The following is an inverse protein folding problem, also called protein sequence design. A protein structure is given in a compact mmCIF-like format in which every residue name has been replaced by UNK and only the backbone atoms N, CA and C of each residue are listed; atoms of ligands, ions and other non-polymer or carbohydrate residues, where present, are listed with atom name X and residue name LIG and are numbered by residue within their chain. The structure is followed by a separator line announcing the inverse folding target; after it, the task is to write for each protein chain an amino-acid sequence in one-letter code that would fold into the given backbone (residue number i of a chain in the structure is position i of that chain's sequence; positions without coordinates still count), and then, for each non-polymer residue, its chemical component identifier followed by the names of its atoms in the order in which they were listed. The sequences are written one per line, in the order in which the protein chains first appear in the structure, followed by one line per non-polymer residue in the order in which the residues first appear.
data_IF_184079378097
#
_entry.id   IF_184079378097
#
_cell.length_a   1.000
_cell.length_b   1.000
_cell.length_c   1.000
_cell.angle_alpha   90.00
_cell.angle_beta   90.00
_cell.angle_gamma   90.00
#
_symmetry.space_group_name_H-M   'P 1'
#
loop_
_entity.id
_entity.type
_entity.pdbx_description
1 polymer ?
#
# COMPACT_ATOMS: atom_id res chain seq x y z
N UNK A 1 -25.20 -22.84 -6.09
CA UNK A 1 -24.44 -21.74 -6.39
C UNK A 1 -23.16 -22.55 -7.00
N UNK A 2 -22.54 -22.27 -8.30
CA UNK A 2 -21.17 -22.52 -8.41
C UNK A 2 -19.99 -21.84 -7.52
N UNK A 3 -19.12 -22.69 -6.99
CA UNK A 3 -18.11 -21.97 -5.98
C UNK A 3 -17.94 -20.94 -6.45
N UNK A 4 -17.94 -19.46 -6.13
CA UNK A 4 -17.67 -17.81 -6.48
C UNK A 4 -16.10 -18.24 -5.99
N UNK A 5 -15.31 -18.41 -7.31
CA UNK A 5 -13.66 -18.31 -7.38
C UNK A 5 -13.36 -16.93 -6.71
N UNK A 6 -12.32 -17.68 -6.15
CA UNK A 6 -11.87 -15.98 -4.97
C UNK A 6 -11.82 -15.10 -6.05
N UNK A 7 -10.94 -15.42 -7.53
CA UNK A 7 -11.03 -14.32 -8.02
C UNK A 7 -12.04 -14.14 -9.28
N UNK A 8 -12.67 -13.02 -9.61
CA UNK A 8 -13.44 -12.99 -11.06
C UNK A 8 -13.24 -13.57 -11.63
N UNK A 9 -13.92 -13.82 -12.70
CA UNK A 9 -13.06 -15.10 -13.78
C UNK A 9 -12.84 -13.94 -15.10
N UNK A 10 -13.51 -12.66 -15.35
CA UNK A 10 -13.26 -12.02 -16.24
C UNK A 10 -11.56 -10.78 -16.04
N UNK A 11 -11.42 -11.22 -13.98
CA UNK A 11 -10.25 -11.00 -13.98
C UNK A 11 -8.92 -11.83 -14.07
N UNK A 12 -9.51 -12.98 -13.76
CA UNK A 12 -8.40 -13.99 -13.54
C UNK A 12 -7.24 -13.87 -14.52
N UNK A 13 -7.33 -13.80 -15.82
CA UNK A 13 -5.85 -13.45 -17.00
C UNK A 13 -5.25 -12.18 -16.46
N UNK A 14 -5.80 -11.10 -16.02
CA UNK A 14 -5.23 -9.91 -15.65
C UNK A 14 -4.43 -10.22 -14.33
N UNK A 15 -4.79 -11.05 -13.16
CA UNK A 15 -4.09 -11.54 -11.85
C UNK A 15 -3.16 -12.33 -11.71
N UNK A 16 -3.01 -13.55 -13.23
CA UNK A 16 -2.12 -14.31 -13.55
C UNK A 16 -0.98 -13.26 -13.32
N UNK A 17 0.24 -13.61 -12.73
CA UNK A 17 1.74 -13.06 -13.41
C UNK A 17 1.96 -13.40 -14.71
N UNK A 18 2.51 -12.43 -15.22
CA UNK A 18 3.07 -12.91 -16.71
C UNK A 18 3.86 -13.68 -16.75
N UNK A 19 4.23 -14.67 -18.17
CA UNK A 19 5.63 -15.31 -17.90
C UNK A 19 7.08 -14.70 -18.08
N UNK A 20 7.52 -14.89 -17.28
CA UNK A 20 9.41 -14.38 -17.28
C UNK A 20 9.37 -12.76 -16.18
N UNK A 21 10.22 -12.44 -15.54
CA UNK A 21 10.37 -11.24 -14.58
C UNK A 21 9.80 -9.99 -14.90
N UNK A 22 8.88 -9.50 -14.40
CA UNK A 22 7.92 -8.54 -14.83
C UNK A 22 7.54 -7.00 -13.44
N UNK A 23 7.61 -6.11 -14.00
CA UNK A 23 7.09 -4.99 -12.71
C UNK A 23 5.59 -4.71 -13.20
N UNK A 24 4.82 -4.87 -12.26
CA UNK A 24 3.43 -4.47 -12.63
C UNK A 24 3.12 -3.30 -11.21
N UNK A 25 1.95 -2.69 -11.75
CA UNK A 25 1.51 -1.39 -11.32
C UNK A 25 -0.05 -1.30 -10.78
N UNK A 26 -0.11 -1.22 -10.06
CA UNK A 26 -1.73 -0.82 -9.44
C UNK A 26 -1.63 0.64 -8.92
N UNK A 27 -3.05 1.54 -9.43
CA UNK A 27 -3.11 2.20 -9.25
C UNK A 27 -4.41 2.98 -8.23
N UNK A 28 -4.36 3.38 -7.32
CA UNK A 28 -5.60 3.37 -6.75
C UNK A 28 -6.17 5.44 -6.83
N UNK A 29 -7.06 5.50 -6.31
CA UNK A 29 -7.55 7.08 -5.57
C UNK A 29 -8.23 6.92 -4.14
N UNK A 30 -8.26 7.89 -3.70
CA UNK A 30 -8.68 8.21 -2.44
C UNK A 30 -10.21 7.11 -2.23
N UNK A 31 -10.98 7.75 -3.30
CA UNK A 31 -12.32 7.32 -3.57
C UNK A 31 -12.12 5.98 -4.12
N UNK A 32 -11.32 4.97 -4.42
CA UNK A 32 -11.30 3.78 -4.89
C UNK A 32 -10.05 2.83 -4.83
N UNK A 33 -9.94 2.39 -3.30
CA UNK A 33 -8.68 1.06 -3.36
C UNK A 33 -8.51 0.22 -3.59
N UNK A 34 -7.36 -0.31 -4.25
CA UNK A 34 -6.85 -1.48 -5.06
C UNK A 34 -6.55 -2.48 -3.62
N UNK A 35 -6.93 -2.42 -2.25
CA UNK A 35 -6.94 -3.16 -1.48
C UNK A 35 -7.55 -4.98 -2.01
N UNK A 36 -8.71 -4.90 -2.10
CA UNK A 36 -9.15 -5.81 -2.94
C UNK A 36 -8.53 -6.37 -4.08
N UNK A 37 -8.10 -5.92 -4.81
CA UNK A 37 -7.22 -6.14 -6.14
C UNK A 37 -6.01 -6.92 -5.54
N UNK A 38 -5.00 -6.19 -4.29
CA UNK A 38 -4.03 -6.84 -4.23
C UNK A 38 -4.09 -8.28 -3.38
N UNK A 39 -5.61 -8.22 -2.61
CA UNK A 39 -5.71 -9.38 -2.44
C UNK A 39 -5.70 -10.61 -3.54
N UNK A 40 -6.44 -9.77 -4.33
CA UNK A 40 -6.26 -11.15 -5.36
C UNK A 40 -5.18 -12.18 -6.52
N UNK A 41 -4.33 -10.96 -6.19
CA UNK A 41 -2.76 -11.21 -6.53
C UNK A 41 -2.10 -11.78 -5.43
N UNK A 42 -2.35 -11.81 -3.78
CA UNK A 42 -2.48 -12.48 -2.74
C UNK A 42 -2.80 -14.08 -2.81
N UNK A 43 -4.39 -14.03 -3.60
CA UNK A 43 -4.46 -15.29 -3.77
C UNK A 43 -3.81 -16.08 -4.69
N UNK A 44 -3.59 -15.78 -5.64
CA UNK A 44 -3.03 -16.45 -7.33
C UNK A 44 -1.95 -16.43 -6.69
N UNK A 45 -0.97 -15.75 -6.35
CA UNK A 45 0.21 -16.37 -5.79
C UNK A 45 0.67 -17.17 -4.73
N UNK A 46 -0.32 -16.92 -3.63
CA UNK A 46 -0.55 -18.11 -2.64
C UNK A 46 -0.69 -19.41 -3.01
N UNK A 47 -1.62 -19.69 -3.66
CA UNK A 47 -2.19 -21.13 -4.44
C UNK A 47 -1.09 -22.15 -3.94
N UNK A 48 -1.97 -22.70 -3.27
CA UNK A 48 -1.23 -24.31 -3.42
C UNK A 48 -1.72 -25.00 -4.48
N UNK A 49 -2.15 -24.71 -5.58
CA UNK A 49 -3.38 -25.53 -6.53
C UNK A 49 -2.24 -26.40 -7.40
N UNK A 50 -2.11 -27.76 -7.19
CA UNK A 50 -1.16 -28.47 -7.29
C UNK A 50 -1.61 -29.32 -8.73
N UNK A 51 -1.30 -28.33 -9.96
CA UNK A 51 -1.31 -28.58 -11.29
C UNK A 51 -0.76 -30.19 -11.41
N UNK A 52 -1.96 -30.64 -11.23
CA UNK A 52 -1.62 -32.27 -12.48
C UNK A 52 -1.67 -32.27 -13.96
N UNK A 53 -1.30 -31.05 -14.53
CA UNK A 53 -0.79 -30.87 -15.69
C UNK A 53 0.05 -29.60 -15.84
N UNK A 54 1.37 -29.74 -15.45
CA UNK A 54 2.51 -29.22 -15.43
C UNK A 54 2.89 -27.81 -15.32
N UNK A 55 1.52 -27.32 -14.80
CA UNK A 55 1.69 -25.35 -14.74
C UNK A 55 2.62 -25.03 -13.86
N UNK A 56 3.07 -24.08 -13.58
CA UNK A 56 4.21 -23.39 -12.48
C UNK A 56 3.60 -23.21 -11.01
N UNK A 57 4.78 -23.79 -10.09
CA UNK A 57 4.18 -23.36 -9.05
C UNK A 57 3.96 -22.66 -8.36
N UNK A 58 3.10 -22.06 -7.35
CA UNK A 58 2.14 -21.01 -6.98
C UNK A 58 3.95 -19.85 -6.63
N UNK A 59 3.66 -19.03 -6.02
CA UNK A 59 4.92 -17.74 -5.70
C UNK A 59 4.97 -17.97 -3.59
N UNK A 60 6.34 -17.51 -3.48
CA UNK A 60 6.51 -16.85 -2.28
C UNK A 60 6.08 -15.50 -2.50
N UNK A 61 5.69 -14.83 -1.05
CA UNK A 61 5.45 -13.35 -0.83
C UNK A 61 5.51 -12.50 -0.26
N UNK A 62 6.47 -11.76 -0.84
CA UNK A 62 7.24 -10.53 0.67
C UNK A 62 6.30 -9.47 0.31
N UNK A 63 5.44 -8.81 1.13
CA UNK A 63 4.69 -7.79 1.29
C UNK A 63 4.98 -6.67 2.13
N UNK A 64 5.53 -5.95 1.89
CA UNK A 64 5.68 -3.94 2.29
C UNK A 64 5.08 -3.25 2.50
N UNK A 65 4.51 -2.67 3.16
CA UNK A 65 3.32 -1.66 3.01
C UNK A 65 4.23 -0.49 4.02
N UNK A 66 3.48 0.63 3.61
CA UNK A 66 4.02 2.22 4.11
C UNK A 66 2.79 2.36 4.26
N UNK A 67 1.25 2.07 4.50
CA UNK A 67 0.28 2.18 4.67
C UNK A 67 -0.76 1.99 5.97
N UNK A 68 -0.34 0.15 5.80
CA UNK A 68 -1.23 -0.58 6.44
C UNK A 68 -0.37 -1.96 7.07
N UNK A 69 -1.03 -1.72 8.55
CA UNK A 69 -0.44 -2.91 9.28
C UNK A 69 -0.55 -4.43 8.80
N UNK A 70 -0.03 -5.16 9.44
CA UNK A 70 0.15 -6.00 9.30
C UNK A 70 -0.98 -7.47 9.28
N UNK A 71 -1.95 -6.36 10.31
CA UNK A 71 -3.27 -6.93 11.34
C UNK A 71 -4.39 -6.59 10.03
N UNK A 72 -4.44 -5.54 9.27
CA UNK A 72 -5.08 -5.62 8.36
C UNK A 72 -5.01 -6.36 7.10
N UNK A 73 -4.05 -6.70 6.86
CA UNK A 73 -3.76 -7.30 5.77
C UNK A 73 -4.32 -8.89 5.88
N UNK A 74 -3.85 -9.39 7.21
CA UNK A 74 -4.32 -10.72 7.83
C UNK A 74 -5.80 -10.84 7.99
N UNK A 75 -6.85 -9.91 8.33
CA UNK A 75 -8.12 -9.57 8.53
C UNK A 75 -8.66 -9.31 7.21
N UNK A 76 -8.26 -8.63 6.41
CA UNK A 76 -8.32 -8.60 4.68
C UNK A 76 -8.69 -10.04 3.82
N UNK A 77 -7.54 -10.59 4.04
CA UNK A 77 -6.75 -11.77 2.96
C UNK A 77 -7.82 -12.77 4.12
N UNK A 78 -8.19 -13.13 4.76
CA UNK A 78 -8.95 -14.25 5.48
C UNK A 78 -10.61 -13.48 5.08
N UNK A 79 -10.98 -12.28 5.24
CA UNK A 79 -12.55 -11.80 4.94
C UNK A 79 -12.33 -12.47 3.28
N UNK A 80 -11.62 -11.61 2.36
CA UNK A 80 -11.86 -10.97 1.13
C UNK A 80 -11.31 -12.74 -0.14
N UNK A 81 -10.55 -13.27 0.67
CA UNK A 81 -9.20 -14.33 -0.21
C UNK A 81 -9.56 -15.80 0.70
N UNK A 82 -10.08 -15.91 2.04
CA UNK A 82 -9.95 -17.04 2.93
C UNK A 82 -8.82 -17.52 3.08
N UNK A 83 -7.41 -16.36 3.13
CA UNK A 83 -6.24 -16.99 3.25
C UNK A 83 -5.86 -16.77 4.79
N UNK A 84 -5.00 -17.74 5.01
CA UNK A 84 -4.57 -17.57 6.45
C UNK A 84 -3.13 -17.29 6.36
N UNK A 85 -2.43 -15.81 6.69
CA UNK A 85 -1.37 -15.54 6.45
C UNK A 85 -0.83 -15.39 7.85
N UNK A 86 -1.47 -16.23 8.87
CA UNK A 86 -0.39 -16.47 10.22
C UNK A 86 0.38 -18.20 9.70
N UNK A 87 -0.45 -18.75 8.99
CA UNK A 87 0.24 -20.44 8.35
C UNK A 87 0.64 -19.77 7.47
N UNK A 88 0.83 -19.29 6.77
CA UNK A 88 1.49 -19.31 5.60
C UNK A 88 2.91 -18.74 5.75
N UNK A 89 2.67 -17.50 6.89
CA UNK A 89 3.69 -16.96 7.20
C UNK A 89 5.23 -18.33 8.04
N UNK A 90 4.37 -18.80 9.05
CA UNK A 90 5.16 -19.89 9.60
C UNK A 90 5.69 -21.06 8.93
N UNK A 91 4.68 -21.79 7.24
CA UNK A 91 5.07 -21.91 6.30
C UNK A 91 6.25 -21.78 5.57
N UNK A 92 6.87 -20.33 5.70
CA UNK A 92 7.82 -19.62 5.10
C UNK A 92 7.31 -19.09 3.56
N UNK A 93 6.06 -18.89 3.31
CA UNK A 93 5.41 -18.87 1.86
C UNK A 93 5.24 -17.22 1.95
N UNK A 94 5.47 -16.68 3.25
CA UNK A 94 4.65 -15.28 2.94
C UNK A 94 5.55 -14.40 4.13
N UNK A 95 6.30 -13.40 4.06
CA UNK A 95 7.14 -12.47 4.74
C UNK A 95 6.06 -10.69 4.96
N UNK A 96 5.91 -10.30 5.88
CA UNK A 96 5.44 -9.15 5.85
C UNK A 96 6.83 -8.32 6.58
N UNK A 97 6.83 -6.65 5.86
CA UNK A 97 7.86 -6.14 6.45
C UNK A 97 6.74 -4.54 6.62
N UNK A 98 6.62 -4.25 7.89
CA UNK A 98 6.16 -3.23 8.12
C UNK A 98 7.39 -1.88 8.44
N UNK A 99 6.47 -0.54 7.12
CA UNK A 99 6.95 0.57 6.99
C UNK A 99 6.41 1.34 7.73
N UNK A 100 5.68 1.11 8.54
CA UNK A 100 4.82 2.31 9.76
C UNK A 100 5.68 2.72 10.89
N UNK A 101 6.60 1.56 11.35
CA UNK A 101 7.15 1.27 12.40
C UNK A 101 8.56 2.11 12.84
N UNK A 102 9.19 3.36 11.62
CA UNK A 102 9.79 3.91 11.95
C UNK A 102 9.27 5.46 12.48
N UNK A 103 8.48 5.43 12.56
CA UNK A 103 7.92 6.66 13.48
C UNK A 103 6.94 6.28 14.66
N UNK A 104 7.02 5.49 15.18
CA UNK A 104 6.63 5.13 16.62
C UNK A 104 7.25 5.01 17.93
N UNK A 105 8.49 4.52 17.21
CA UNK A 105 9.70 4.80 18.15
C UNK A 105 10.83 6.08 18.60
N UNK A 106 10.82 6.86 17.64
CA UNK A 106 11.29 7.51 17.54
C UNK A 106 10.69 8.88 18.53
N UNK A 107 9.93 8.62 18.95
CA UNK A 107 9.17 9.68 20.54
C UNK A 107 9.91 9.10 22.20
N UNK A 108 9.99 8.35 22.22
CA UNK A 108 10.17 7.33 23.56
C UNK A 108 11.60 7.95 24.06
N UNK A 109 12.73 8.00 23.39
CA UNK A 109 14.50 8.32 23.53
C UNK A 109 14.59 9.57 23.33
N UNK A 110 14.37 10.83 24.17
CA UNK A 110 15.73 11.88 24.40
C UNK A 110 14.83 12.60 24.82
N UNK A 111 14.28 12.94 26.25
CA UNK A 111 14.14 14.15 26.97
C UNK A 111 14.84 14.29 28.49
N UNK A 112 16.05 13.77 28.49
CA UNK A 112 16.60 13.94 29.37
C UNK A 112 17.64 14.87 29.58
N UNK A 113 17.83 15.76 30.39
CA UNK A 113 18.36 17.45 30.12
C UNK A 113 19.78 17.64 30.25
N UNK A 114 20.30 18.79 29.09
CA UNK A 114 21.29 19.51 29.77
C UNK A 114 20.95 21.01 29.84
N UNK A 115 20.87 21.44 31.23
CA UNK A 115 21.21 22.93 31.06
C UNK A 115 22.33 23.35 30.68
N UNK A 116 22.29 24.22 30.17
CA UNK A 116 23.77 24.89 29.88
C UNK A 116 23.30 26.44 29.10
N UNK A 117 23.15 27.42 30.26
CA UNK A 117 23.05 28.46 29.72
C UNK A 117 24.24 29.19 29.39
N UNK A 118 24.35 29.50 28.28
CA UNK A 118 25.35 30.89 27.55
C UNK A 118 24.72 32.11 26.83
N UNK A 119 25.04 33.48 27.22
CA UNK A 119 24.32 34.07 26.58
C UNK A 119 24.89 35.00 25.14
N UNK A 120 24.54 35.07 24.23
CA UNK A 120 24.90 35.61 23.05
C UNK A 120 24.21 36.13 22.37
N UNK A 121 23.78 37.54 22.06
CA UNK A 121 22.86 38.53 21.38
C UNK A 121 23.29 37.92 19.78
N UNK A 122 22.29 38.36 19.00
CA UNK A 122 21.93 38.55 17.54
C UNK A 122 20.61 38.35 16.99
N UNK A 123 20.02 39.73 16.67
CA UNK A 123 18.99 39.66 16.21
C UNK A 123 18.81 40.03 14.71
N UNK A 124 17.91 39.23 13.46
CA UNK A 124 18.08 39.38 12.67
C UNK A 124 16.82 40.33 12.42
N UNK A 125 16.94 41.53 12.14
CA UNK A 125 15.70 42.28 11.96
C UNK A 125 15.68 42.40 10.09
N UNK A 126 14.39 41.68 9.32
CA UNK A 126 14.07 42.27 7.96
C UNK A 126 12.79 43.25 7.91
N UNK A 127 13.04 44.15 7.48
CA UNK A 127 12.45 45.19 7.17
C UNK A 127 11.43 44.96 5.82
N UNK A 128 10.05 45.69 6.23
CA UNK A 128 9.43 45.10 5.62
C UNK A 128 8.88 46.82 4.82
N UNK A 129 8.59 46.69 3.54
CA UNK A 129 8.02 47.62 2.73
C UNK A 129 6.39 47.10 2.92
N UNK A 130 5.77 48.62 3.26
CA UNK A 130 4.10 48.49 2.79
C UNK A 130 3.98 48.96 1.24
N UNK A 131 3.01 48.57 0.11
CA UNK A 131 1.61 48.28 1.09
C UNK A 131 0.87 48.59 -0.30
N UNK A 132 0.16 47.69 -0.46
CA UNK A 132 -1.18 47.91 -1.57
C UNK A 132 -2.38 47.26 -1.26
N UNK A 133 -4.03 47.28 -1.19
CA UNK A 133 -4.49 46.91 -0.84
C UNK A 133 -4.94 45.84 -1.64
N UNK A 134 -5.74 44.41 -2.04
CA UNK A 134 -7.13 43.93 -2.71
C UNK A 134 -8.03 42.80 -1.86
N UNK A 135 -9.12 43.36 -1.06
CA UNK A 135 -10.11 42.11 -0.97
C UNK A 135 -10.15 41.11 -0.64
N UNK A 136 -10.51 40.46 0.63
CA UNK A 136 -10.90 39.43 1.26
C UNK A 136 -12.21 39.14 0.89
N UNK A 137 -12.61 38.12 -0.37
CA UNK A 137 -13.94 37.12 -0.82
C UNK A 137 -14.12 36.17 0.50
N UNK A 138 -14.76 35.88 0.70
CA UNK A 138 -15.54 35.12 1.81
C UNK A 138 -15.30 33.70 1.28
N UNK A 139 -14.61 32.71 2.49
CA UNK A 139 -14.33 31.38 2.48
C UNK A 139 -16.01 31.08 2.69
N UNK A 140 -16.64 30.33 1.60
CA UNK A 140 -17.51 29.17 1.93
C UNK A 140 -17.43 28.07 2.18
N UNK A 141 -17.36 27.48 3.56
CA UNK A 141 -17.39 26.04 3.78
C UNK A 141 -18.83 25.72 3.90
N UNK A 142 -19.07 24.46 3.25
CA UNK A 142 -20.33 23.40 3.26
C UNK A 142 -20.85 23.41 4.42
N UNK A 143 -22.47 23.62 4.75
CA UNK A 143 -23.01 23.43 5.74
C UNK A 143 -23.24 22.40 6.32
N UNK A 144 -23.47 21.78 7.67
CA UNK A 144 -23.93 20.73 8.00
C UNK A 144 -25.48 20.25 7.32
N UNK A 145 -25.71 18.96 7.67
CA UNK A 145 -27.36 18.52 7.50
C UNK A 145 -28.29 18.88 8.82
N UNK A 146 -29.44 18.46 8.38
CA UNK A 146 -30.48 19.13 8.69
C UNK A 146 -30.48 18.38 10.23
N UNK A 147 -31.53 18.88 11.18
CA UNK A 147 -31.50 18.77 12.86
C UNK A 147 -32.87 17.86 13.09
N UNK A 148 -32.60 16.96 14.17
CA UNK A 148 -33.38 17.13 15.36
C UNK A 148 -34.63 16.06 15.82
N UNK A 149 -33.87 15.27 16.84
CA UNK A 149 -34.67 14.15 18.09
C UNK A 149 -33.40 14.23 18.90
N UNK A 150 -33.52 14.15 20.10
CA UNK A 150 -34.22 13.63 21.06
C UNK A 150 -33.34 14.38 22.52
N UNK A 151 -34.71 14.96 23.65
CA UNK A 151 -34.78 15.05 24.76
C UNK A 151 -33.85 15.08 26.05
N UNK A 152 -34.09 15.89 27.45
CA UNK A 152 -33.40 16.77 28.06
C UNK A 152 -32.48 16.00 28.77
N UNK A 153 -31.52 16.99 29.76
CA UNK A 153 -30.15 17.18 30.25
C UNK A 153 -30.96 16.49 31.60
N UNK A 154 -29.72 16.18 32.36
CA UNK A 154 -29.78 16.21 34.01
C UNK A 154 -28.10 16.43 34.41
N UNK A 155 -28.33 17.15 35.20
CA UNK A 155 -27.09 18.45 35.78
C UNK A 155 -25.61 17.31 36.29
N UNK A 156 -24.73 18.12 36.78
CA UNK A 156 -23.71 17.96 37.35
C UNK A 156 -23.64 17.57 39.11
N UNK A 157 -22.95 16.68 39.57
CA UNK A 157 -22.51 17.20 41.52
C UNK A 157 -21.03 17.08 41.37
N UNK A 158 -20.20 18.37 41.73
CA UNK A 158 -18.93 18.60 42.36
C UNK A 158 -18.15 17.74 43.01
N UNK A 159 -17.23 18.31 43.04
CA UNK A 159 -15.80 17.95 43.52
C UNK A 159 -15.63 17.86 45.03
N UNK A 160 -15.08 16.90 45.32
CA UNK A 160 -14.75 16.57 47.00
C UNK A 160 -13.08 16.24 46.90
N UNK A 161 -12.96 17.10 48.00
CA UNK A 161 -10.65 17.51 48.45
C UNK A 161 -10.12 16.14 49.04
N UNK A 162 -9.13 16.21 48.88
CA UNK A 162 -7.65 15.76 49.02
C UNK A 162 -7.83 15.17 50.81
N UNK A 163 -7.22 14.12 50.57
CA UNK A 163 -6.43 13.85 51.93
C UNK A 163 -5.17 12.91 51.64
N UNK A 164 -4.26 13.19 52.35
CA UNK A 164 -2.48 12.62 52.24
C UNK A 164 -3.04 12.10 53.65
N UNK A 165 -2.25 10.87 54.14
CA UNK A 165 -1.11 10.63 54.81
C UNK A 165 0.34 9.73 54.37
N UNK A 166 1.38 10.07 55.35
CA UNK A 166 2.75 9.62 54.98
C UNK A 166 3.17 7.90 55.12
N UNK A 167 3.95 7.65 55.28
CA UNK A 167 4.85 6.53 54.61
C UNK A 167 5.36 5.38 55.53
N UNK A 168 5.69 4.24 55.01
CA UNK A 168 6.82 3.33 55.66
C UNK A 168 6.90 1.61 54.95
N UNK A 169 7.58 0.97 55.04
CA UNK A 169 8.38 0.74 54.32
C UNK A 169 8.41 -1.40 53.96
N UNK A 170 8.51 -2.08 52.78
CA UNK A 170 9.17 -3.39 53.17
C UNK A 170 9.75 -3.73 51.48
N UNK A 171 10.74 -3.75 52.34
CA UNK A 171 12.12 -5.02 51.08
C UNK A 171 10.93 -5.90 49.82
N UNK A 172 11.86 -5.26 48.83
CA UNK A 172 11.92 -6.60 48.02
C UNK A 172 13.42 -6.73 47.10
N UNK A 173 13.47 -7.90 46.89
CA UNK A 173 15.00 -8.28 46.55
C UNK A 173 15.42 -7.83 45.09
N UNK A 174 16.86 -7.85 44.87
CA UNK A 174 17.51 -7.31 43.90
C UNK A 174 17.40 -8.70 43.19
N UNK A 175 16.96 -9.07 41.96
CA UNK A 175 17.11 -9.78 40.77
C UNK A 175 16.92 -9.13 39.48
N UNK A 176 18.55 -9.24 38.85
CA UNK A 176 18.56 -9.10 37.73
C UNK A 176 17.84 -9.16 36.59
N UNK A 177 17.31 -8.18 36.13
CA UNK A 177 16.57 -8.06 34.53
C UNK A 177 17.68 -8.07 33.42
N UNK A 178 17.52 -9.64 33.00
CA UNK A 178 18.91 -9.31 32.13
C UNK A 178 18.10 -8.83 30.52
N UNK A 179 18.22 -7.93 30.35
CA UNK A 179 18.27 -7.62 28.83
C UNK A 179 17.19 -8.04 27.71
N UNK A 180 16.22 -7.55 27.48
CA UNK A 180 15.27 -6.80 26.55
C UNK A 180 15.60 -7.88 25.01
N UNK A 181 15.00 -9.28 25.01
CA UNK A 181 15.79 -9.99 23.90
C UNK A 181 14.23 -9.53 22.85
N UNK A 182 15.05 -9.12 21.51
CA UNK A 182 13.78 -8.71 20.40
C UNK A 182 13.19 -10.17 19.95
N UNK A 183 11.84 -9.73 20.21
CA UNK A 183 11.10 -11.13 20.09
C UNK A 183 10.64 -10.94 18.41
N UNK A 184 11.31 -11.55 17.62
CA UNK A 184 11.44 -11.72 16.02
C UNK A 184 10.20 -12.64 15.75
N UNK A 185 8.79 -12.50 15.26
CA UNK A 185 8.08 -13.05 15.03
C UNK A 185 8.52 -13.44 13.80
N UNK A 186 8.63 -15.21 13.70
CA UNK A 186 9.29 -15.20 12.03
C UNK A 186 8.31 -14.82 11.26
N UNK A 187 8.60 -14.45 10.09
CA UNK A 187 8.58 -13.53 8.74
C UNK A 187 7.54 -12.35 8.97
N UNK A 188 7.92 -11.82 10.21
CA UNK A 188 7.28 -10.17 10.32
C UNK A 188 8.61 -9.61 10.30
N UNK A 189 8.76 -8.58 9.40
CA UNK A 189 9.73 -7.49 10.34
C UNK A 189 9.29 -6.39 9.77
N UNK A 190 10.16 -5.22 10.70
CA UNK A 190 9.83 -3.87 10.74
C UNK A 190 10.61 -3.18 10.89
N UNK A 191 10.74 -1.92 9.39
CA UNK A 191 11.94 -0.96 9.44
C UNK A 191 12.19 0.15 10.70
N UNK A 192 13.24 0.34 10.58
CA UNK A 192 13.96 0.66 12.30
C UNK A 192 14.07 2.06 11.53
N UNK A 193 14.25 2.53 10.09
CA UNK A 193 14.60 3.20 9.36
C UNK A 193 14.10 3.89 8.18
N UNK A 194 13.72 5.13 7.48
CA UNK A 194 13.29 5.34 5.77
C UNK A 194 14.25 5.38 4.95
N UNK A 195 15.97 4.99 5.66
CA UNK A 195 16.52 4.86 4.39
C UNK A 195 16.58 4.05 3.81
N UNK A 196 17.16 4.45 2.43
CA UNK A 196 17.40 2.85 1.36
C UNK A 196 18.18 1.79 1.19
N UNK A 197 19.03 2.23 2.19
CA UNK A 197 20.22 1.07 2.40
C UNK A 197 19.43 0.04 3.33
N UNK A 198 18.75 0.38 4.62
CA UNK A 198 18.24 -0.33 5.39
C UNK A 198 16.97 -0.86 5.35
N UNK A 199 16.13 -0.31 4.47
CA UNK A 199 14.85 -1.09 3.63
C UNK A 199 15.30 -2.16 2.58
N UNK A 200 16.51 -1.77 1.62
CA UNK A 200 17.72 -3.55 0.96
C UNK A 200 17.70 -4.23 1.83
N UNK A 201 18.27 -4.14 3.10
CA UNK A 201 18.60 -5.39 4.20
C UNK A 201 17.80 -5.71 4.12
N UNK A 202 16.61 -5.22 5.12
CA UNK A 202 15.30 -5.82 5.72
C UNK A 202 14.51 -6.61 4.87
N UNK A 203 14.83 -6.27 3.37
CA UNK A 203 13.78 -6.95 2.21
C UNK A 203 14.53 -7.93 1.56
N UNK A 204 15.86 -7.96 1.68
CA UNK A 204 16.79 -8.93 1.28
C UNK A 204 16.92 -10.03 2.38
N UNK A 205 16.68 -9.17 3.47
CA UNK A 205 16.61 -10.35 4.61
C UNK A 205 14.65 -11.66 4.72
N UNK A 206 14.10 -10.45 4.75
CA UNK A 206 12.70 -10.85 4.77
C UNK A 206 12.53 -12.08 3.29
N UNK A 207 12.97 -11.70 2.23
CA UNK A 207 13.54 -12.29 1.31
C UNK A 207 13.93 -13.92 1.24
N UNK A 208 14.79 -14.04 1.50
CA UNK A 208 16.07 -14.79 2.52
C UNK A 208 15.61 -16.13 3.51
N UNK A 209 14.60 -15.31 4.03
CA UNK A 209 14.00 -16.00 4.97
C UNK A 209 12.71 -17.21 4.59
N UNK A 210 12.03 -16.74 3.56
CA UNK A 210 11.40 -17.29 2.87
C UNK A 210 11.83 -19.14 2.63
N UNK A 211 10.73 -19.83 2.79
CA UNK A 211 11.02 -21.31 2.46
C UNK A 211 11.63 -21.81 0.99
N UNK A 212 13.20 -22.41 1.46
CA UNK A 212 14.20 -22.58 0.58
C UNK A 212 13.42 -24.46 -0.05
N UNK A 213 12.90 -24.50 0.85
CA UNK A 213 12.03 -26.23 0.92
C UNK A 213 11.17 -27.10 -0.25
N UNK A 214 10.27 -25.33 -1.40
CA UNK A 214 9.79 -25.43 -2.75
C UNK A 214 10.92 -24.97 -3.80
N UNK A 215 12.00 -25.96 -4.44
CA UNK A 215 13.13 -24.82 -5.04
C UNK A 215 12.33 -23.90 -6.38
N UNK A 216 11.14 -24.63 -6.66
CA UNK A 216 10.46 -24.18 -7.79
C UNK A 216 9.71 -22.61 -7.58
N UNK A 217 9.32 -22.34 -6.05
CA UNK A 217 8.35 -21.35 -5.58
C UNK A 217 9.64 -20.05 -5.88
N UNK A 218 9.53 -19.23 -7.26
CA UNK A 218 9.78 -17.87 -7.42
C UNK A 218 9.03 -16.93 -6.33
N UNK A 219 9.54 -15.51 -5.73
CA UNK A 219 8.83 -14.56 -5.16
C UNK A 219 8.52 -13.45 -5.73
N UNK A 220 6.90 -13.08 -5.38
CA UNK A 220 6.38 -12.08 -5.85
C UNK A 220 7.03 -10.89 -4.67
N UNK A 221 7.59 -9.73 -4.87
CA UNK A 221 7.56 -8.77 -4.28
C UNK A 221 6.38 -7.46 -4.43
N UNK A 222 5.89 -7.45 -3.50
CA UNK A 222 4.64 -6.11 -3.10
C UNK A 222 4.89 -5.08 -2.53
N UNK A 223 5.01 -3.93 -2.96
CA UNK A 223 5.40 -2.73 -2.34
C UNK A 223 3.72 -1.54 -2.39
N UNK A 224 3.32 -2.18 -0.91
CA UNK A 224 1.91 -1.18 -0.36
C UNK A 224 2.49 0.01 -0.64
N UNK A 225 2.16 1.66 -1.36
CA UNK A 225 2.08 2.55 -0.94
C UNK A 225 3.56 2.99 -0.80
N UNK A 226 4.79 2.86 -1.65
CA UNK A 226 5.94 3.43 -1.12
C UNK A 226 6.31 4.67 -1.87
N UNK A 227 4.88 5.39 -2.06
CA UNK A 227 4.92 6.78 -2.93
C UNK A 227 4.95 8.13 -1.34
N UNK A 228 4.44 7.05 -0.25
CA UNK A 228 4.73 8.21 0.81
C UNK A 228 6.06 7.95 1.23
N UNK A 229 7.13 7.10 1.00
CA UNK A 229 8.56 7.72 1.07
C UNK A 229 9.31 8.88 0.79
N UNK A 230 8.45 9.52 -0.39
CA UNK A 230 8.78 10.62 -1.12
C UNK A 230 8.41 12.19 0.38
N UNK A 231 7.42 11.50 0.90
CA UNK A 231 6.85 12.47 1.75
C UNK A 231 7.36 12.21 3.36
N UNK A 232 7.73 11.01 3.87
CA UNK A 232 8.34 10.85 4.95
C UNK A 232 9.95 11.15 4.91
N UNK A 233 10.52 10.86 4.56
CA UNK A 233 12.26 11.17 3.58
C UNK A 233 12.59 12.21 2.38
N UNK A 234 12.96 13.42 2.79
CA UNK A 234 12.95 14.68 1.52
C UNK A 234 14.02 14.24 1.13
N UNK A 235 15.32 13.07 1.42
CA UNK A 235 16.08 13.03 0.95
C UNK A 235 16.24 12.10 -0.33
N UNK A 236 15.05 11.12 -0.48
CA UNK A 236 14.49 9.96 -1.38
C UNK A 236 14.29 10.93 -2.98
N UNK A 237 14.75 10.57 -3.31
CA UNK A 237 14.03 11.05 -5.07
C UNK A 237 13.64 10.24 -5.72
N UNK A 238 12.67 9.91 -6.93
CA UNK A 238 11.69 8.86 -7.43
C UNK A 238 12.98 8.47 -8.12
N UNK A 239 14.06 8.18 -8.81
CA UNK A 239 14.99 7.65 -9.28
C UNK A 239 15.33 6.86 -8.09
N UNK A 240 15.96 6.84 -6.96
CA UNK A 240 16.23 5.98 -5.81
C UNK A 240 15.62 4.68 -5.24
N UNK A 241 13.78 4.94 -5.27
CA UNK A 241 13.15 4.17 -5.19
C UNK A 241 13.20 3.15 -6.54
N UNK A 242 13.27 3.54 -7.83
CA UNK A 242 12.98 3.19 -8.46
C UNK A 242 14.33 1.78 -9.09
N UNK A 243 15.31 2.50 -8.26
CA UNK A 243 16.81 2.23 -8.33
C UNK A 243 17.19 0.45 -7.14
N UNK A 244 15.99 0.70 -6.32
CA UNK A 244 15.79 -0.04 -5.27
C UNK A 244 15.09 -0.91 -5.67
N UNK A 245 14.31 -1.03 -6.13
CA UNK A 245 13.57 -1.98 -6.72
C UNK A 245 13.68 -2.77 -7.43
N UNK A 246 14.78 -1.89 -8.60
CA UNK A 246 15.09 -2.89 -9.54
C UNK A 246 16.47 -3.85 -8.90
N UNK A 247 17.35 -3.48 -8.28
CA UNK A 247 18.37 -4.05 -7.33
C UNK A 247 17.53 -5.30 -6.31
N UNK A 248 16.43 -5.22 -5.82
CA UNK A 248 15.76 -6.18 -5.37
C UNK A 248 15.07 -7.32 -6.70
N UNK A 249 14.70 -6.45 -7.45
CA UNK A 249 14.93 -7.58 -8.75
C UNK A 249 15.60 -8.30 -9.42
N UNK A 250 16.83 -7.86 -8.98
CA UNK A 250 18.30 -8.59 -9.24
C UNK A 250 18.00 -9.74 -8.42
N UNK A 251 17.47 -10.01 -7.05
CA UNK A 251 17.76 -11.11 -6.59
C UNK A 251 17.22 -12.50 -7.20
N UNK A 252 17.95 -13.53 -7.55
CA UNK A 252 17.64 -14.14 -8.28
C UNK A 252 16.16 -15.02 -7.86
N UNK A 253 15.78 -14.99 -6.79
CA UNK A 253 14.55 -15.56 -6.21
C UNK A 253 13.54 -14.98 -6.29
N UNK A 254 13.60 -13.33 -6.79
CA UNK A 254 12.52 -12.60 -7.05
C UNK A 254 12.17 -12.66 -8.37
N UNK A 255 11.38 -12.64 -8.82
CA UNK A 255 10.41 -12.92 -9.78
C UNK A 255 9.85 -11.29 -10.42
N UNK A 256 8.77 -10.57 -9.37
CA UNK A 256 8.03 -10.35 -9.94
C UNK A 256 7.96 -9.12 -9.12
N UNK A 257 7.93 -7.87 -9.49
CA UNK A 257 7.72 -6.50 -8.65
C UNK A 257 6.00 -5.83 -8.70
N UNK A 258 5.16 -6.39 -7.83
CA UNK A 258 4.35 -5.08 -7.77
C UNK A 258 4.00 -3.96 -6.92
N UNK A 259 4.25 -2.65 -7.79
CA UNK A 259 3.63 -1.64 -7.56
C UNK A 259 2.22 -1.27 -6.91
N UNK A 260 1.90 -0.54 -5.81
CA UNK A 260 0.80 -0.14 -5.38
C UNK A 260 1.35 1.35 -5.19
N UNK A 261 0.32 2.46 -5.79
CA UNK A 261 0.91 3.99 -5.96
C UNK A 261 -0.58 4.80 -6.21
N UNK A 262 -0.71 5.92 -5.21
CA UNK A 262 -2.05 6.52 -5.42
C UNK A 262 -2.25 7.45 -6.57
N UNK A 263 -2.65 7.80 -7.55
CA UNK A 263 -3.27 8.02 -8.58
C UNK A 263 -4.41 9.34 -8.91
N UNK A 264 -4.47 10.15 -7.67
CA UNK A 264 -5.33 11.14 -7.48
C UNK A 264 -5.28 12.26 -8.53
N UNK A 265 -6.42 12.74 -9.04
CA UNK A 265 -5.96 13.59 -10.09
C UNK A 265 -5.18 14.89 -9.42
N UNK A 266 -4.86 15.61 -8.00
CA UNK A 266 -4.11 16.55 -7.78
C UNK A 266 -2.42 15.70 -8.19
N UNK A 267 -2.24 14.46 -8.04
CA UNK A 267 -1.09 13.63 -8.16
C UNK A 267 -0.61 13.71 -9.47
N UNK A 268 -2.12 13.50 -10.81
CA UNK A 268 -1.72 13.57 -12.10
C UNK A 268 -1.51 14.87 -13.00
N UNK A 269 -2.57 15.66 -12.15
CA UNK A 269 -2.56 16.99 -12.76
C UNK A 269 -1.89 18.31 -11.55
N UNK A 270 -1.05 18.67 -11.95
CA UNK A 270 -0.53 19.52 -11.22
C UNK A 270 -0.65 20.98 -10.83
N UNK A 271 0.03 21.82 -9.56
CA UNK A 271 -0.83 22.56 -9.82
C UNK A 271 0.09 23.67 -10.29
N UNK A 272 -0.28 24.82 -10.29
CA UNK A 272 0.66 25.80 -11.04
C UNK A 272 0.73 27.22 -10.70
N UNK A 273 2.40 27.25 -9.53
CA UNK A 273 3.14 26.17 -10.10
C UNK A 273 3.49 24.89 -9.02
N UNK A 274 3.87 23.74 -10.41
CA UNK A 274 3.65 22.82 -9.30
C UNK A 274 4.91 22.01 -8.04
N UNK A 275 4.16 21.48 -7.20
CA UNK A 275 4.74 21.88 -5.90
C UNK A 275 5.35 20.83 -6.12
N UNK A 276 7.11 20.52 -5.38
CA UNK A 276 8.03 19.51 -5.46
C UNK A 276 7.45 18.12 -4.84
N UNK A 277 6.68 17.94 -3.87
CA UNK A 277 6.23 16.63 -3.84
C UNK A 277 5.20 16.01 -4.72
N UNK A 278 4.36 16.83 -5.69
CA UNK A 278 3.28 16.52 -6.50
C UNK A 278 4.39 16.28 -7.40
N UNK A 279 5.38 17.20 -8.08
CA UNK A 279 6.29 16.73 -9.07
C UNK A 279 7.05 15.26 -8.59
N UNK A 280 7.49 14.82 -7.65
CA UNK A 280 8.11 13.81 -7.14
C UNK A 280 6.99 12.26 -7.83
N UNK A 281 6.04 12.50 -7.02
CA UNK A 281 5.17 12.14 -6.57
C UNK A 281 4.67 11.59 -8.44
N UNK A 282 4.68 12.39 -8.94
CA UNK A 282 3.90 12.43 -10.36
C UNK A 282 5.21 11.36 -11.71
N UNK A 283 6.52 12.02 -11.02
CA UNK A 283 7.60 11.65 -11.60
C UNK A 283 7.85 9.87 -11.47
N UNK A 284 7.69 9.85 -10.06
CA UNK A 284 7.96 8.12 -9.73
C UNK A 284 6.52 7.00 -9.92
N UNK A 285 5.41 7.98 -10.17
CA UNK A 285 3.73 6.80 -10.81
C UNK A 285 4.38 6.53 -12.93
N UNK A 286 4.61 7.96 -12.84
CA UNK A 286 4.97 7.67 -14.57
C UNK A 286 6.29 6.81 -14.82
N UNK A 287 7.34 6.55 -14.00
CA UNK A 287 8.74 5.70 -14.12
C UNK A 287 7.81 4.46 -13.91
N UNK A 288 6.93 4.43 -12.94
CA UNK A 288 6.38 2.99 -12.49
C UNK A 288 5.41 2.61 -13.44
N UNK A 289 5.01 3.44 -14.28
CA UNK A 289 4.19 3.06 -15.66
C UNK A 289 4.96 2.55 -16.47
N UNK A 290 5.87 3.62 -17.05
CA UNK A 290 6.66 2.95 -18.47
C UNK A 290 7.42 1.53 -18.17
N UNK A 291 7.83 1.65 -16.55
CA UNK A 291 8.70 -0.08 -16.04
C UNK A 291 7.77 -0.84 -16.00
N UNK A 292 7.02 -0.40 -16.13
CA UNK A 292 5.26 -1.75 -15.86
C UNK A 292 5.01 -2.28 -17.13
N UNK A 293 4.98 -3.85 -17.42
CA UNK A 293 3.68 -4.76 -18.11
C UNK A 293 3.17 -4.77 -18.01
N UNK A 294 2.27 -4.67 -17.19
CA UNK A 294 0.70 -4.15 -16.83
C UNK A 294 0.63 -3.19 -15.66
N UNK A 295 -0.10 -2.68 -16.05
CA UNK A 295 -1.09 -1.29 -14.93
C UNK A 295 -2.58 -1.88 -14.93
N UNK A 296 -2.93 -1.86 -13.58
CA UNK A 296 -4.26 -2.06 -13.34
C UNK A 296 -4.72 -0.62 -12.68
N UNK A 297 -5.40 0.42 -12.86
CA UNK A 297 -5.86 1.39 -12.47
C UNK A 297 -7.63 1.31 -11.66
N UNK A 298 -7.89 1.68 -10.51
CA UNK A 298 -9.10 1.61 -10.11
C UNK A 298 -9.68 2.88 -9.79
N UNK A 299 -10.77 3.21 -10.54
CA UNK A 299 -11.31 4.73 -9.93
C UNK A 299 -12.62 4.69 -9.86
N UNK A 300 -13.07 5.79 -9.42
CA UNK A 300 -14.78 6.07 -8.95
C UNK A 300 -14.86 6.09 -10.16
N UNK A 301 -16.80 5.84 -10.07
CA UNK A 301 -17.49 6.10 -11.66
C UNK A 301 -17.89 7.57 -11.49
N UNK A 302 -17.22 8.94 -12.47
CA UNK A 302 -17.25 9.84 -13.05
C UNK A 302 -18.92 10.16 -13.06
N UNK A 303 -19.67 9.32 -13.07
CA UNK A 303 -21.15 9.85 -13.10
C UNK A 303 -21.89 9.89 -11.33
N UNK A 304 -21.05 9.51 -11.01
CA UNK A 304 -20.92 9.53 -9.16
C UNK A 304 -21.42 7.91 -8.61
N UNK A 305 -21.79 7.72 -7.23
CA UNK A 305 -22.46 6.69 -6.44
C UNK A 305 -23.60 6.04 -7.55
N UNK A 306 -22.76 4.67 -7.04
CA UNK A 306 -24.21 3.07 -7.16
C UNK A 306 -24.12 2.44 -6.29
N UNK A 307 -25.56 1.81 -5.90
CA UNK A 307 -25.32 0.96 -5.54
C UNK A 307 -24.60 -0.42 -5.35
N UNK A 308 -24.84 -0.57 -6.38
CA UNK A 308 -24.36 -2.08 -7.15
C UNK A 308 -22.93 -2.12 -7.65
N UNK A 309 -22.57 -1.33 -7.79
CA UNK A 309 -21.21 -0.25 -8.67
C UNK A 309 -20.39 0.25 -8.07
N UNK A 310 -19.24 -0.36 -7.29
CA UNK A 310 -18.21 0.70 -6.44
C UNK A 310 -17.02 1.33 -7.46
N UNK A 311 -16.67 0.94 -8.27
CA UNK A 311 -15.91 1.48 -9.49
C UNK A 311 -16.18 1.22 -11.06
N UNK A 312 -14.66 1.47 -11.88
CA UNK A 312 -14.13 1.55 -13.11
C UNK A 312 -12.68 0.51 -13.05
N UNK A 313 -12.25 -0.40 -13.26
CA UNK A 313 -10.93 -1.28 -13.47
C UNK A 313 -10.40 -0.78 -14.96
N UNK A 314 -9.60 -0.42 -15.19
CA UNK A 314 -8.77 0.08 -16.39
C UNK A 314 -7.61 -1.13 -16.35
N UNK A 315 -7.48 -1.88 -17.39
CA UNK A 315 -6.29 -2.58 -17.33
C UNK A 315 -5.37 -2.31 -18.78
N UNK A 316 -4.43 -2.26 -18.71
CA UNK A 316 -3.20 -1.92 -19.62
C UNK A 316 -2.17 -2.67 -19.84
N UNK A 317 -1.92 -3.32 -20.76
CA UNK A 317 -0.33 -4.05 -21.24
C UNK A 317 -0.17 -3.94 -21.81
N UNK A 318 1.44 -3.84 -21.83
CA UNK A 318 2.25 -3.56 -22.63
C UNK A 318 3.16 -5.12 -23.21
N UNK A 319 2.29 -5.21 -24.88
CA UNK A 319 2.33 -6.51 -25.54
C UNK A 319 4.04 -6.09 -26.14
N UNK A 320 4.96 -6.54 -26.09
CA UNK A 320 6.50 -6.42 -26.50
C UNK A 320 6.02 -6.73 -28.34
N UNK A 321 5.88 -5.58 -28.40
CA UNK A 321 5.81 -6.03 -30.27
C UNK A 321 7.12 -6.67 -30.91
N UNK A 322 7.91 -6.33 -30.61
CA UNK A 322 9.43 -7.32 -31.29
C UNK A 322 9.20 -8.62 -31.37
N UNK A 323 8.58 -9.70 -30.80
CA UNK A 323 8.87 -11.31 -31.23
C UNK A 323 7.54 -11.15 -31.86
N UNK A 324 6.14 -10.60 -32.37
CA UNK A 324 5.18 -10.79 -32.88
C UNK A 324 5.67 -10.28 -34.61
N UNK A 325 6.88 -9.73 -35.04
CA UNK A 325 7.01 -9.41 -36.48
C UNK A 325 7.59 -10.28 -37.31
N UNK A 326 7.84 -11.98 -36.08
CA UNK A 326 8.64 -12.51 -37.71
C UNK A 326 7.77 -14.25 -38.16
N UNK A 327 6.68 -14.47 -37.28
CA UNK A 327 6.33 -15.87 -37.83
C UNK A 327 4.98 -16.22 -37.11
N UNK A 328 3.91 -15.25 -37.96
CA UNK A 328 2.33 -16.27 -38.01
C UNK A 328 1.81 -15.26 -38.86
N UNK A 329 1.70 -15.52 -40.07
CA UNK A 329 0.89 -15.40 -41.18
C UNK A 329 -0.60 -15.41 -41.02
N UNK A 330 -1.20 -16.53 -40.04
CA UNK A 330 -2.78 -17.17 -40.24
C UNK A 330 -3.31 -17.07 -38.99
N UNK A 331 -3.97 -16.24 -38.11
CA UNK A 331 -4.74 -16.00 -37.39
C UNK A 331 -5.38 -14.72 -37.69
N UNK A 332 -6.89 -15.21 -37.58
CA UNK A 332 -7.70 -14.04 -37.74
C UNK A 332 -7.84 -12.82 -36.56
N UNK A 333 -7.44 -11.69 -37.27
CA UNK A 333 -7.81 -10.72 -36.32
C UNK A 333 -8.54 -10.35 -35.78
N UNK A 334 -9.07 -10.93 -34.73
CA UNK A 334 -10.30 -10.51 -33.50
C UNK A 334 -10.03 -8.90 -33.17
N UNK A 335 -10.73 -8.27 -34.04
CA UNK A 335 -10.55 -6.56 -33.01
C UNK A 335 -9.48 -5.59 -32.61
N UNK A 336 -9.26 -4.86 -33.50
CA UNK A 336 -8.27 -4.17 -33.17
C UNK A 336 -8.38 -2.98 -32.08
N UNK A 337 -8.13 -3.98 -30.67
CA UNK A 337 -8.69 -2.87 -29.50
C UNK A 337 -6.78 -2.64 -29.09
N UNK A 338 -5.62 -3.78 -30.01
CA UNK A 338 -4.07 -4.16 -29.51
C UNK A 338 -4.16 -2.95 -28.79
N UNK A 339 -4.28 -1.65 -28.25
CA UNK A 339 -3.41 -0.66 -28.06
C UNK A 339 -4.62 -0.05 -26.62
N UNK A 340 -5.75 0.23 -26.95
CA UNK A 340 -6.88 0.48 -25.67
C UNK A 340 -6.34 -0.09 -24.69
N UNK A 341 -6.04 -0.13 -23.65
CA UNK A 341 -6.47 -1.01 -22.27
C UNK A 341 -8.18 -1.15 -22.36
N UNK A 342 -8.11 -2.14 -21.64
CA UNK A 342 -9.53 -2.64 -21.10
C UNK A 342 -10.18 -2.29 -20.24
N UNK A 343 -11.54 -2.02 -20.18
CA UNK A 343 -12.36 -1.98 -18.76
C UNK A 343 -13.67 -2.19 -18.25
N UNK A 344 -13.83 -2.67 -17.24
CA UNK A 344 -14.49 -3.32 -16.73
C UNK A 344 -15.42 -2.52 -15.18
N UNK A 345 -16.73 -2.93 -14.87
CA UNK A 345 -17.34 -2.31 -14.18
C UNK A 345 -16.83 -3.50 -12.57
N UNK A 346 -16.61 -2.83 -11.29
CA UNK A 346 -16.51 -3.90 -10.36
C UNK A 346 -17.43 -3.26 -8.99
N UNK A 347 -17.58 -4.67 -8.33
CA UNK A 347 -18.72 -4.40 -6.94
C UNK A 347 -17.49 -4.84 -6.07
N UNK A 348 -17.68 -4.20 -4.91
CA UNK A 348 -16.82 -4.89 -3.79
C UNK A 348 -17.98 -4.99 -2.77
N UNK A 349 -17.96 -6.03 -1.69
CA UNK A 349 -19.14 -6.69 -0.98
C UNK A 349 -18.67 -6.72 0.65
N UNK A 350 -19.38 -6.27 1.61
CA UNK A 350 -19.26 -5.86 2.86
C UNK A 350 -18.79 -7.15 3.70
N UNK A 351 -18.95 -8.40 2.79
CA UNK A 351 -17.91 -9.61 3.02
C UNK A 351 -16.89 -10.05 2.38
N UNK A 352 -16.47 -8.54 2.14
CA UNK A 352 -14.90 -9.05 0.78
C UNK A 352 -15.20 -9.33 0.09
N UNK A 353 -16.19 -10.00 -0.79
CA UNK A 353 -16.59 -10.96 -2.28
C UNK A 353 -16.68 -9.48 -2.82
N UNK A 354 -16.01 -10.09 -4.21
CA UNK A 354 -15.93 -9.45 -5.48
C UNK A 354 -16.76 -9.65 -6.79
N UNK A 355 -17.02 -9.17 -6.96
CA UNK A 355 -17.62 -9.16 -8.93
C UNK A 355 -16.94 -8.09 -9.46
N UNK A 356 -16.63 -8.84 -10.95
CA UNK A 356 -16.63 -8.00 -12.20
C UNK A 356 -17.35 -8.24 -13.53
N UNK A 357 -17.81 -6.93 -14.20
CA UNK A 357 -18.46 -7.22 -14.70
C UNK A 357 -18.00 -5.98 -16.08
N UNK A 358 -18.58 -6.37 -17.43
CA UNK A 358 -18.79 -5.76 -18.33
C UNK A 358 -19.42 -4.36 -18.10
N UNK A 359 -19.36 -3.14 -18.91
CA UNK A 359 -20.49 -1.83 -19.27
C UNK A 359 -21.67 -2.69 -19.94
N UNK A 360 -22.64 -2.72 -19.00
CA UNK A 360 -24.64 -2.95 -20.00
C UNK A 360 -24.66 -4.67 -19.89
N UNK A 361 -23.51 -5.24 -18.91
CA UNK A 361 -24.04 -6.90 -18.61
C UNK A 361 -24.40 -6.89 -17.35
N UNK A 362 -25.27 -5.79 -16.77
CA UNK A 362 -25.92 -5.75 -15.38
C UNK A 362 -27.26 -5.91 -15.38
N UNK A 363 -27.89 -7.17 -16.04
CA UNK A 363 -29.24 -6.60 -16.47
C UNK A 363 -29.71 -8.02 -15.87
N UNK A 364 -29.02 -8.85 -15.68
CA UNK A 364 -29.87 -10.23 -14.57
C UNK A 364 -29.79 -10.19 -13.45
N UNK A 365 -29.89 -9.64 -12.44
CA UNK A 365 -29.88 -9.78 -11.28
C UNK A 365 -31.21 -10.98 -10.39
#
# INVERSE_FOLDING_TARGET
MPPSSRIPPLLQPYIQLPREDSLLLLTSTLGASVNWLLLRFLCDALSTATTQDGGEEGHNVVLVSWMRQYEFWKQESRKGAGLDLDRLRKEGKFAFVDGLGTGADATVGSTSGIDARTNGQARPQVAAPAGLQMQRGPQTLPVRGPPGRVVPARGPPVSATAATPTPSPATHATTPETTSSDSSIPGHYTLKTLELPDIKVVISSAISALSPSAPQRKTLLIFDNPDLLLALNPSIIPSDFTSLALTLHTIPTVSHILNHIQSDNPLLNLSIPPQPLELAHHNLLVKCAHMSRRVLGVRILDTGVARDVSGVIRITEQKHEWLDLELSENEPKEGDDTGRGKEFLYQVKGDGSVRVFERGAGGEG
#
